data_IF_800093192903
#
_entry.id   IF_800093192903
#
_cell.length_a   1.000
_cell.length_b   1.000
_cell.length_c   1.000
_cell.angle_alpha   90.00
_cell.angle_beta   90.00
_cell.angle_gamma   90.00
#
_symmetry.space_group_name_H-M   'P 1'
#
loop_
_entity.id
_entity.type
_entity.pdbx_description
1 polymer ?
#
# COMPACT_ATOMS: atom_id res chain seq x y z
N UNK A 1 22.64 -11.22 -15.39
CA UNK A 1 23.01 -10.77 -13.89
C UNK A 1 21.27 -11.55 -13.28
N UNK A 2 21.17 -11.93 -11.85
CA UNK A 2 20.45 -12.85 -11.43
C UNK A 2 19.31 -11.32 -11.14
N UNK A 3 18.24 -11.95 -11.33
CA UNK A 3 17.04 -10.96 -10.82
C UNK A 3 16.74 -10.60 -8.95
N UNK A 4 16.19 -9.15 -8.96
CA UNK A 4 15.88 -8.77 -7.46
C UNK A 4 14.87 -10.40 -7.14
N UNK A 5 16.04 -10.94 -5.78
CA UNK A 5 15.06 -11.65 -4.80
C UNK A 5 14.86 -11.58 -3.25
N UNK A 6 13.76 -11.45 -3.28
CA UNK A 6 13.40 -10.83 -1.51
C UNK A 6 14.48 -12.09 -0.25
N UNK A 7 15.15 -12.16 -0.75
CA UNK A 7 15.84 -13.72 0.06
C UNK A 7 17.38 -12.95 0.34
N UNK A 8 17.81 -12.36 -0.93
CA UNK A 8 19.16 -11.69 -0.68
C UNK A 8 19.09 -10.20 -0.26
N UNK A 9 17.61 -9.71 -0.29
CA UNK A 9 17.83 -8.45 0.41
C UNK A 9 17.38 -8.66 1.78
N UNK A 10 17.35 -9.65 2.23
CA UNK A 10 15.86 -10.09 3.62
C UNK A 10 16.88 -9.44 5.03
N UNK A 11 18.09 -9.74 4.81
CA UNK A 11 19.01 -9.06 5.92
C UNK A 11 18.91 -7.49 5.66
N UNK A 12 19.47 -7.25 5.04
CA UNK A 12 19.46 -5.50 4.69
C UNK A 12 18.18 -4.87 5.13
N UNK A 13 17.17 -5.48 4.39
CA UNK A 13 15.46 -4.77 4.79
C UNK A 13 14.87 -4.75 6.00
N UNK A 14 15.39 -5.83 6.86
CA UNK A 14 15.50 -6.07 8.05
C UNK A 14 16.22 -5.15 9.47
N UNK A 15 17.35 -4.82 9.11
CA UNK A 15 18.16 -3.95 9.49
C UNK A 15 17.25 -2.26 9.52
N UNK A 16 17.28 -2.45 8.09
CA UNK A 16 16.98 -0.56 7.72
C UNK A 16 15.22 -0.75 8.20
N UNK A 17 14.69 -1.98 8.44
CA UNK A 17 13.28 -1.39 8.97
C UNK A 17 13.70 -1.17 10.37
N UNK A 18 14.58 -1.81 10.84
CA UNK A 18 14.56 -1.95 12.90
C UNK A 18 15.29 -0.71 12.73
N UNK A 19 15.78 -0.23 12.14
CA UNK A 19 17.11 1.34 12.89
C UNK A 19 15.55 2.21 11.98
N UNK A 20 15.21 2.46 11.15
CA UNK A 20 14.32 3.40 10.98
C UNK A 20 13.41 3.41 11.85
N UNK A 21 12.46 2.09 12.15
CA UNK A 21 11.01 2.17 12.72
C UNK A 21 11.05 1.88 14.41
N UNK A 22 12.05 1.11 14.82
CA UNK A 22 11.67 -0.23 15.83
C UNK A 22 12.97 0.26 17.36
N UNK A 23 14.32 1.32 16.87
CA UNK A 23 14.98 1.48 17.28
C UNK A 23 14.81 2.60 18.47
N UNK A 24 14.38 2.59 19.70
CA UNK A 24 14.07 4.08 20.32
C UNK A 24 14.74 4.87 20.84
N UNK A 25 14.18 6.37 20.37
CA UNK A 25 15.20 7.65 20.67
C UNK A 25 15.59 7.84 19.78
N UNK A 26 15.66 6.88 18.49
CA UNK A 26 16.41 7.11 17.14
C UNK A 26 16.30 8.83 16.75
N UNK A 27 17.08 9.92 16.18
CA UNK A 27 16.63 11.15 15.64
C UNK A 27 16.24 10.70 14.40
N UNK A 28 15.04 12.23 14.40
CA UNK A 28 14.21 11.56 13.25
C UNK A 28 15.50 12.11 11.69
N UNK A 29 16.46 12.83 12.26
CA UNK A 29 17.53 12.81 10.92
C UNK A 29 17.78 11.54 10.34
N UNK A 30 18.21 10.47 11.15
CA UNK A 30 18.93 8.87 11.14
C UNK A 30 17.41 8.48 10.46
N UNK A 31 16.35 8.46 11.13
CA UNK A 31 15.48 7.75 10.49
C UNK A 31 15.21 8.36 8.75
N UNK A 32 14.90 9.77 8.37
CA UNK A 32 15.16 9.95 7.13
C UNK A 32 15.93 9.37 6.85
N UNK A 33 17.41 9.36 6.69
CA UNK A 33 18.48 8.66 5.94
C UNK A 33 18.36 6.87 5.85
N UNK A 34 17.47 6.30 6.79
CA UNK A 34 17.47 4.89 6.58
C UNK A 34 16.01 4.75 5.51
N UNK A 35 15.03 5.75 6.05
CA UNK A 35 13.95 5.73 4.73
C UNK A 35 14.58 5.78 3.10
N UNK A 36 15.71 6.79 2.78
CA UNK A 36 16.23 6.65 1.66
C UNK A 36 16.71 5.38 1.38
N UNK A 37 17.39 4.87 1.92
CA UNK A 37 18.00 3.38 2.40
C UNK A 37 16.69 2.00 1.72
N UNK A 38 16.01 2.10 2.27
CA UNK A 38 14.96 1.56 2.66
C UNK A 38 14.38 1.95 0.54
N UNK A 39 13.86 2.87 0.71
CA UNK A 39 13.74 3.34 -0.90
C UNK A 39 14.34 2.76 -1.80
N UNK A 40 15.24 2.96 -1.90
CA UNK A 40 16.50 2.16 -3.16
C UNK A 40 16.33 0.95 -2.79
N UNK A 41 16.26 0.21 -1.92
CA UNK A 41 15.48 -1.07 -2.31
C UNK A 41 14.15 -1.52 -2.61
N UNK A 42 13.89 -0.72 -2.41
CA UNK A 42 12.00 -0.43 -3.03
C UNK A 42 12.18 -0.35 -4.92
N UNK A 43 13.02 0.42 -5.07
CA UNK A 43 13.19 0.90 -6.72
C UNK A 43 13.82 -0.25 -7.22
N UNK A 44 14.74 -1.02 -6.67
CA UNK A 44 16.02 -2.03 -7.38
C UNK A 44 14.48 -3.07 -7.51
N UNK A 45 13.50 -3.53 -6.40
CA UNK A 45 12.21 -3.94 -6.50
C UNK A 45 11.61 -3.87 -8.03
N UNK A 46 11.44 -2.15 -8.22
CA UNK A 46 10.49 -2.04 -9.47
C UNK A 46 11.48 -2.45 -10.83
N UNK A 47 12.67 -2.17 -10.57
CA UNK A 47 13.33 -2.17 -11.99
C UNK A 47 14.36 -3.59 -11.91
N UNK A 48 13.64 -4.27 -10.93
CA UNK A 48 14.41 -5.95 -10.96
C UNK A 48 15.56 -5.89 -11.09
N UNK A 49 16.33 -4.83 -10.44
CA UNK A 49 17.98 -4.70 -10.04
C UNK A 49 18.35 -6.07 -9.56
N UNK A 50 19.61 -6.72 -9.66
CA UNK A 50 20.20 -7.75 -8.64
C UNK A 50 21.04 -6.10 -7.87
N UNK A 51 21.34 -7.22 -6.26
CA UNK A 51 22.37 -6.77 -5.49
C UNK A 51 23.97 -6.44 -6.17
N UNK A 52 24.07 -6.38 -7.28
CA UNK A 52 25.22 -6.28 -7.70
C UNK A 52 25.44 -4.74 -8.50
N UNK A 53 24.21 -4.66 -9.00
CA UNK A 53 23.70 -2.83 -9.20
C UNK A 53 24.30 -2.02 -8.43
N UNK A 54 24.80 -0.96 -8.71
CA UNK A 54 24.98 0.25 -8.38
C UNK A 54 23.31 1.50 -8.07
N UNK A 55 22.87 1.50 -7.28
CA UNK A 55 21.38 2.02 -7.28
C UNK A 55 21.34 3.16 -6.11
N UNK A 56 21.43 4.35 -6.40
CA UNK A 56 20.85 5.26 -5.20
C UNK A 56 19.76 6.33 -6.28
N UNK A 57 18.95 6.68 -5.47
CA UNK A 57 17.73 7.82 -5.52
C UNK A 57 18.51 9.20 -6.06
N UNK A 58 19.68 9.12 -6.64
CA UNK A 58 20.51 10.34 -6.83
C UNK A 58 21.05 10.03 -8.04
N UNK A 59 21.20 8.52 -8.79
CA UNK A 59 21.49 8.60 -9.92
C UNK A 59 20.63 8.36 -11.04
N UNK A 60 20.97 9.51 -12.12
CA UNK A 60 19.96 9.59 -13.38
C UNK A 60 19.97 8.25 -14.24
N UNK A 61 20.77 7.57 -14.45
CA UNK A 61 20.59 6.14 -14.74
C UNK A 61 19.21 5.46 -14.21
N UNK A 62 19.28 5.23 -13.14
CA UNK A 62 17.80 4.85 -12.55
C UNK A 62 16.71 5.79 -12.58
N UNK A 63 16.71 7.19 -12.85
CA UNK A 63 15.46 8.00 -13.23
C UNK A 63 15.51 7.87 -14.11
N UNK A 64 16.04 7.17 -15.61
CA UNK A 64 16.00 7.52 -17.21
C UNK A 64 15.36 5.90 -17.13
N UNK A 65 16.03 4.57 -16.56
CA UNK A 65 15.23 3.32 -16.72
C UNK A 65 13.95 3.32 -16.06
N UNK A 66 13.41 4.18 -15.34
CA UNK A 66 12.19 3.89 -14.61
C UNK A 66 11.23 4.61 -15.56
N UNK A 67 11.42 5.74 -16.28
CA UNK A 67 11.15 6.17 -17.70
C UNK A 67 10.89 5.06 -18.80
N UNK A 68 11.86 4.52 -18.80
CA UNK A 68 11.97 3.49 -20.55
C UNK A 68 10.90 2.21 -19.84
N UNK A 69 10.89 1.78 -18.83
CA UNK A 69 10.44 0.96 -17.74
C UNK A 69 8.90 1.17 -17.53
N UNK A 70 8.47 2.66 -18.25
CA UNK A 70 7.02 2.95 -18.34
C UNK A 70 6.42 3.14 -16.74
N UNK A 71 7.21 3.20 -16.00
CA UNK A 71 7.10 3.91 -14.26
C UNK A 71 7.26 5.17 -14.43
N UNK A 72 7.04 5.73 -15.14
CA UNK A 72 6.33 7.25 -15.07
C UNK A 72 5.15 7.76 -14.83
N UNK A 73 5.30 8.15 -13.26
CA UNK A 73 4.04 7.95 -12.80
C UNK A 73 4.37 9.13 -11.52
N UNK A 74 3.34 9.81 -11.26
CA UNK A 74 3.22 11.50 -10.56
C UNK A 74 3.41 10.60 -9.22
N UNK A 75 2.79 9.50 -8.33
CA UNK A 75 2.73 9.19 -7.43
C UNK A 75 4.57 8.46 -7.01
N UNK A 76 4.73 7.91 -8.29
CA UNK A 76 6.14 7.08 -7.71
C UNK A 76 7.58 8.69 -7.98
N UNK A 77 7.36 9.59 -8.68
CA UNK A 77 7.92 10.47 -8.99
C UNK A 77 8.53 11.89 -7.79
N UNK A 78 6.89 12.33 -7.18
CA UNK A 78 7.04 12.83 -6.15
C UNK A 78 7.56 12.06 -4.82
N UNK A 79 7.18 10.74 -4.71
CA UNK A 79 7.52 9.99 -3.57
C UNK A 79 9.42 9.98 -3.65
N UNK A 80 10.16 9.69 -4.93
CA UNK A 80 11.43 9.56 -5.02
C UNK A 80 11.96 10.87 -5.05
N UNK A 81 11.60 12.27 -5.57
CA UNK A 81 11.35 13.37 -5.33
C UNK A 81 11.74 13.96 -3.85
N UNK A 82 11.31 13.42 -2.95
CA UNK A 82 10.61 14.28 -1.29
C UNK A 82 11.60 13.04 -1.11
N UNK A 83 12.14 12.20 -0.85
CA UNK A 83 12.62 11.36 0.09
C UNK A 83 14.14 11.17 -0.47
N UNK A 84 14.19 11.87 -1.62
CA UNK A 84 15.75 12.05 -2.23
C UNK A 84 16.40 13.37 -1.49
N UNK A 85 15.35 14.45 -1.73
CA UNK A 85 15.77 15.78 -1.26
C UNK A 85 16.36 15.52 0.02
N UNK A 86 15.12 15.06 1.31
CA UNK A 86 14.91 15.51 2.23
C UNK A 86 16.28 14.10 3.34
N UNK A 87 16.49 12.95 2.42
CA UNK A 87 17.22 12.24 2.86
C UNK A 87 18.89 12.52 2.38
N UNK A 88 18.93 13.04 1.64
CA UNK A 88 20.47 14.06 1.23
C UNK A 88 20.43 15.06 2.45
N UNK A 89 19.97 15.49 2.76
CA UNK A 89 20.02 16.93 3.65
C UNK A 89 20.12 16.09 5.05
N UNK A 90 19.45 14.76 5.14
CA UNK A 90 19.25 14.17 6.55
C UNK A 90 20.97 13.76 6.91
N UNK A 91 21.47 13.31 5.61
CA UNK A 91 22.43 12.14 5.47
C UNK A 91 23.93 13.27 5.33
N UNK A 92 23.55 14.68 4.88
CA UNK A 92 25.01 15.28 4.60
C UNK A 92 25.24 16.47 5.96
N UNK A 93 26.10 16.91 6.24
CA UNK A 93 26.77 17.72 7.53
C UNK A 93 26.24 19.53 7.29
N UNK A 94 25.28 19.41 6.11
CA UNK A 94 24.90 20.57 5.86
C UNK A 94 24.09 21.31 6.90
N UNK A 95 23.01 20.17 6.99
CA UNK A 95 21.60 20.91 7.73
C UNK A 95 22.46 20.94 9.53
N UNK A 96 22.49 21.82 9.91
CA UNK A 96 22.81 21.58 11.54
C UNK A 96 21.51 21.71 12.15
N UNK A 97 19.96 21.90 12.12
CA UNK A 97 18.91 21.86 12.81
C UNK A 97 18.01 20.43 13.06
N UNK A 98 17.84 20.65 14.13
CA UNK A 98 16.86 19.57 14.26
C UNK A 98 15.96 19.26 13.20
N UNK A 99 15.35 18.05 12.86
CA UNK A 99 14.57 17.37 11.78
C UNK A 99 13.03 17.27 12.71
N UNK A 100 12.18 17.83 11.99
CA UNK A 100 10.51 17.85 12.70
C UNK A 100 9.96 16.69 12.64
N UNK A 101 8.88 16.14 13.83
CA UNK A 101 8.23 15.22 13.16
C UNK A 101 7.42 15.03 12.64
N UNK A 102 7.09 16.53 11.87
CA UNK A 102 6.26 16.61 10.60
C UNK A 102 6.97 16.19 9.57
N UNK A 103 8.01 16.52 8.94
CA UNK A 103 9.14 16.34 8.28
C UNK A 103 9.73 14.79 8.06
N UNK A 104 9.60 13.99 9.47
CA UNK A 104 9.17 12.10 9.14
C UNK A 104 8.29 12.11 8.75
N UNK A 105 6.86 12.40 9.07
CA UNK A 105 6.09 12.01 9.16
C UNK A 105 5.62 11.72 7.63
N UNK A 106 5.86 12.90 7.06
CA UNK A 106 5.69 13.23 5.59
C UNK A 106 6.75 12.24 4.31
N UNK A 107 7.44 11.96 5.32
CA UNK A 107 9.17 10.83 4.70
C UNK A 107 8.32 9.42 4.62
N UNK A 108 7.83 8.92 5.70
CA UNK A 108 6.80 7.99 5.55
C UNK A 108 5.95 7.90 5.50
N UNK A 109 4.99 8.86 4.73
CA UNK A 109 3.80 8.67 3.82
C UNK A 109 4.73 9.03 2.33
N UNK A 110 5.46 9.20 2.08
CA UNK A 110 6.22 9.15 0.53
C UNK A 110 6.65 7.90 0.83
N UNK A 111 7.41 7.33 1.83
CA UNK A 111 7.68 5.72 1.65
C UNK A 111 7.05 4.65 1.53
N UNK A 112 5.39 4.75 2.02
CA UNK A 112 3.84 4.54 2.01
C UNK A 112 3.52 4.34 0.28
N UNK A 113 3.82 5.64 -0.16
CA UNK A 113 3.69 5.75 -1.27
C UNK A 113 4.05 4.71 -2.60
N UNK A 114 5.26 4.85 -2.20
CA UNK A 114 6.51 3.64 -2.83
C UNK A 114 5.48 2.34 -3.21
N UNK A 115 5.59 1.52 -1.68
CA UNK A 115 4.87 0.84 -1.83
C UNK A 115 3.65 0.31 -2.23
N UNK A 116 2.51 1.74 -2.25
CA UNK A 116 1.55 1.38 -3.27
C UNK A 116 2.08 1.39 -4.17
N UNK A 117 2.57 1.83 -5.20
CA UNK A 117 2.98 2.44 -6.36
C UNK A 117 3.41 1.04 -6.90
N UNK A 118 3.79 -0.36 -6.40
CA UNK A 118 4.50 -1.52 -6.60
C UNK A 118 3.38 -2.27 -6.63
N UNK A 119 2.22 -2.02 -6.03
CA UNK A 119 1.02 -2.99 -6.11
C UNK A 119 -0.27 -1.94 -7.64
N UNK A 120 0.28 -0.65 -7.31
CA UNK A 120 -0.57 -0.08 -8.94
C UNK A 120 0.40 -1.09 -9.89
N UNK A 121 1.24 -0.73 -10.18
CA UNK A 121 2.22 -1.81 -11.19
C UNK A 121 1.55 -2.65 -11.12
N UNK A 122 1.57 -3.84 -10.55
CA UNK A 122 0.25 -4.86 -10.60
C UNK A 122 -0.75 -4.99 -11.06
N UNK A 123 -1.07 -4.14 -10.51
CA UNK A 123 -3.17 -4.08 -11.15
C UNK A 123 -2.83 -3.07 -12.15
N UNK A 124 -2.08 -2.61 -12.55
CA UNK A 124 -2.23 -2.09 -14.14
C UNK A 124 -2.17 -3.45 -15.01
N UNK A 125 -1.35 -4.54 -14.58
CA UNK A 125 -1.25 -5.69 -15.66
C UNK A 125 -2.29 -6.76 -15.26
N UNK A 126 -2.57 -6.78 -14.35
CA UNK A 126 -3.75 -7.64 -13.66
C UNK A 126 -4.54 -6.99 -13.23
N UNK A 127 -6.20 -6.93 -13.86
CA UNK A 127 -7.53 -6.61 -13.46
C UNK A 127 -7.76 -7.08 -11.86
N UNK A 128 -7.50 -5.73 -11.17
CA UNK A 128 -8.27 -5.57 -10.26
C UNK A 128 -9.38 -6.41 -10.00
N UNK A 129 -9.88 -6.77 -8.89
CA UNK A 129 -11.03 -7.70 -8.31
C UNK A 129 -11.18 -9.06 -9.51
N UNK A 130 -10.14 -9.23 -10.63
CA UNK A 130 -10.04 -10.92 -11.16
C UNK A 130 -9.73 -11.88 -10.45
N UNK A 131 -9.53 -12.05 -9.55
CA UNK A 131 -9.02 -13.10 -8.37
C UNK A 131 -8.94 -12.74 -6.90
N UNK A 132 -9.83 -13.44 -6.45
CA UNK A 132 -10.23 -13.09 -4.94
C UNK A 132 -9.48 -13.62 -4.18
N UNK A 133 -8.10 -14.42 -4.40
CA UNK A 133 -7.34 -14.80 -3.33
C UNK A 133 -6.69 -13.70 -3.50
N UNK A 134 -6.16 -12.95 -4.30
CA UNK A 134 -5.20 -11.60 -4.44
C UNK A 134 -5.66 -10.40 -3.59
N UNK A 135 -7.17 -10.66 -3.77
CA UNK A 135 -7.65 -9.14 -2.97
C UNK A 135 -7.90 -9.74 -1.74
N UNK A 136 -8.18 -10.86 -1.12
CA UNK A 136 -8.09 -11.33 -0.11
C UNK A 136 -6.72 -11.00 1.02
N UNK A 137 -5.16 -11.17 0.07
CA UNK A 137 -4.19 -10.93 0.49
C UNK A 137 -3.47 -9.69 0.43
N UNK A 138 -4.54 -8.87 -0.63
CA UNK A 138 -4.10 -7.17 -0.92
C UNK A 138 -4.77 -6.90 0.19
N UNK A 139 -6.09 -7.34 0.93
CA UNK A 139 -6.98 -6.73 2.07
C UNK A 139 -5.84 -6.79 3.11
N UNK A 140 -4.91 -7.71 3.48
CA UNK A 140 -3.93 -7.63 4.66
C UNK A 140 -3.04 -6.64 4.66
N UNK A 141 -2.85 -5.69 3.51
CA UNK A 141 -1.80 -4.53 3.45
C UNK A 141 -2.24 -3.22 4.05
N UNK A 142 -2.15 -2.33 5.00
CA UNK A 142 -2.58 -1.31 5.75
C UNK A 142 -3.50 -0.68 4.93
N UNK A 143 -4.35 -0.31 5.48
CA UNK A 143 -5.16 0.76 5.06
C UNK A 143 -4.94 1.78 4.05
N UNK A 144 -4.29 2.90 4.43
CA UNK A 144 -3.51 4.02 3.62
C UNK A 144 -2.70 3.19 2.23
N UNK A 145 -2.18 2.16 2.65
CA UNK A 145 -1.48 1.71 1.29
C UNK A 145 -2.45 1.24 0.43
N UNK A 146 -3.23 0.37 0.67
CA UNK A 146 -4.62 -0.21 0.32
C UNK A 146 -5.06 1.27 -0.87
N UNK A 147 -5.62 2.48 0.56
CA UNK A 147 -6.32 3.77 -0.13
C UNK A 147 -5.66 4.27 -1.15
N UNK A 148 -4.50 4.52 -1.17
CA UNK A 148 -3.34 4.69 -2.19
C UNK A 148 -3.35 4.67 -3.46
N UNK A 149 -3.11 3.23 -3.34
CA UNK A 149 -3.37 1.89 -4.73
C UNK A 149 -4.42 1.83 -5.67
N UNK A 150 -5.56 2.21 -4.57
CA UNK A 150 -6.67 1.96 -5.32
C UNK A 150 -6.95 3.45 -6.04
N UNK A 151 -7.04 4.25 -5.29
CA UNK A 151 -7.14 5.55 -5.52
C UNK A 151 -6.54 5.85 -6.78
N UNK A 152 -5.32 5.68 -6.88
CA UNK A 152 -3.98 5.39 -7.91
C UNK A 152 -4.77 5.15 -9.26
N UNK A 153 -5.62 3.60 -8.87
CA UNK A 153 -6.44 2.56 -10.00
C UNK A 153 -7.13 3.30 -10.64
N UNK A 154 -8.04 4.14 -9.79
CA UNK A 154 -9.56 4.72 -9.92
C UNK A 154 -9.21 5.86 -11.25
N UNK A 155 -8.18 7.09 -10.42
CA UNK A 155 -7.73 8.14 -11.00
C UNK A 155 -7.17 8.04 -12.41
N UNK A 156 -5.83 6.83 -12.60
CA UNK A 156 -4.78 7.06 -13.82
C UNK A 156 -5.23 6.15 -14.49
N UNK A 157 -6.17 5.19 -14.18
CA UNK A 157 -6.17 3.70 -14.77
C UNK A 157 -7.09 3.03 -15.54
N UNK A 158 -8.50 3.00 -14.40
CA UNK A 158 -9.66 2.63 -15.03
C UNK A 158 -10.90 3.01 -13.67
N UNK A 159 -11.13 3.77 -14.01
CA UNK A 159 -12.26 4.42 -13.42
C UNK A 159 -13.87 4.17 -13.21
N UNK A 160 -14.10 2.97 -13.83
CA UNK A 160 -15.32 2.44 -14.28
C UNK A 160 -15.27 0.96 -13.43
N UNK A 161 -13.95 0.48 -12.72
CA UNK A 161 -13.65 -0.75 -12.45
C UNK A 161 -14.51 -0.77 -11.12
N UNK A 162 -15.49 -1.57 -10.80
CA UNK A 162 -16.78 -1.46 -9.35
C UNK A 162 -15.99 -2.24 -8.97
N UNK A 163 -14.99 -2.87 -8.58
CA UNK A 163 -14.17 -3.40 -7.77
C UNK A 163 -13.40 -2.59 -7.07
N UNK A 164 -12.83 -1.84 -7.95
CA UNK A 164 -11.45 -1.04 -7.10
C UNK A 164 -12.82 0.36 -6.47
N UNK A 165 -13.62 1.00 -7.07
CA UNK A 165 -14.95 1.65 -6.30
C UNK A 165 -15.17 0.83 -5.28
N UNK A 166 -15.87 -0.45 -5.18
CA UNK A 166 -16.07 -0.40 -3.83
C UNK A 166 -15.08 -0.72 -2.68
N UNK A 167 -13.27 -1.44 -3.53
CA UNK A 167 -12.32 -1.45 -2.18
C UNK A 167 -12.02 -0.30 -1.69
N UNK A 168 -11.84 0.68 -2.84
CA UNK A 168 -11.32 2.52 -2.34
C UNK A 168 -12.25 2.67 -1.80
N UNK A 169 -13.85 3.08 -1.14
CA UNK A 169 -14.38 3.58 -0.29
C UNK A 169 -14.61 3.22 0.96
N UNK A 170 -13.90 1.28 0.98
CA UNK A 170 -14.12 0.71 2.41
C UNK A 170 -12.48 1.24 2.72
N UNK A 171 -10.90 1.86 1.79
CA UNK A 171 -9.92 1.75 2.02
C UNK A 171 -9.94 2.96 3.02
N UNK A 172 -10.73 3.95 2.35
CA UNK A 172 -10.83 4.95 2.91
C UNK A 172 -11.29 5.40 4.26
N UNK A 173 -12.58 4.71 4.35
CA UNK A 173 -13.51 4.62 5.65
C UNK A 173 -12.26 4.19 6.98
N UNK A 174 -11.92 3.32 6.58
CA UNK A 174 -10.60 2.55 7.05
C UNK A 174 -9.61 3.30 7.56
N UNK A 175 -8.75 4.07 6.54
CA UNK A 175 -7.14 5.13 6.86
C UNK A 175 -7.96 6.12 7.37
N UNK A 176 -9.05 6.87 7.26
CA UNK A 176 -9.68 8.69 7.45
C UNK A 176 -10.62 8.28 7.92
N UNK A 177 -11.35 7.66 8.35
CA UNK A 177 -12.68 7.40 8.95
C UNK A 177 -13.83 7.56 7.32
N UNK A 178 -15.16 7.72 8.16
CA UNK A 178 -16.57 7.52 8.10
C UNK A 178 -16.71 8.97 6.95
N UNK A 179 -16.78 10.27 7.44
CA UNK A 179 -17.24 11.13 6.84
C UNK A 179 -16.07 11.36 5.74
N UNK A 180 -14.91 11.34 5.81
CA UNK A 180 -14.02 11.49 4.18
C UNK A 180 -14.67 10.21 3.78
N UNK A 181 -14.99 9.32 3.75
CA UNK A 181 -15.95 8.26 2.90
C UNK A 181 -17.10 8.82 2.34
N UNK A 182 -17.53 9.31 3.25
CA UNK A 182 -18.89 9.62 2.65
C UNK A 182 -19.22 10.80 1.65
N UNK A 183 -17.80 11.99 1.80
CA UNK A 183 -17.51 13.13 1.20
C UNK A 183 -17.86 12.73 -0.32
N UNK A 184 -16.07 11.67 -0.51
CA UNK A 184 -15.91 11.40 -1.79
C UNK A 184 -17.31 10.43 -2.48
N UNK A 185 -17.79 9.56 -1.40
CA UNK A 185 -19.26 9.20 -2.04
C UNK A 185 -20.17 10.40 -2.86
N UNK A 186 -20.07 11.21 -2.06
CA UNK A 186 -21.16 12.23 -2.65
C UNK A 186 -20.65 13.29 -3.84
N UNK A 187 -19.41 13.75 -3.39
CA UNK A 187 -18.77 14.35 -4.87
C UNK A 187 -18.72 13.51 -6.36
N UNK A 188 -18.98 12.09 -6.14
CA UNK A 188 -18.96 11.18 -7.35
C UNK A 188 -20.80 10.65 -7.36
N UNK A 189 -21.12 11.42 -6.95
CA UNK A 189 -22.86 10.82 -7.10
C UNK A 189 -23.10 10.62 -8.71
N UNK A 190 -23.11 11.13 -9.61
CA UNK A 190 -23.42 11.33 -10.82
C UNK A 190 -22.95 10.30 -11.28
N UNK A 191 -21.87 9.93 -11.22
CA UNK A 191 -20.81 8.63 -11.88
C UNK A 191 -21.02 7.30 -11.08
N UNK A 192 -21.43 6.82 -10.12
CA UNK A 192 -21.67 6.06 -9.44
C UNK A 192 -23.14 5.58 -9.68
N UNK A 193 -24.01 6.15 -9.83
CA UNK A 193 -25.71 6.45 -10.15
C UNK A 193 -25.52 5.41 -11.74
N UNK A 194 -24.87 5.94 -12.51
CA UNK A 194 -24.71 4.99 -13.59
C UNK A 194 -23.72 3.72 -14.18
N UNK A 195 -23.16 3.70 -12.89
CA UNK A 195 -22.21 1.47 -12.95
C UNK A 195 -23.32 1.00 -12.34
N UNK A 196 -23.65 -0.51 -12.82
CA UNK A 196 -24.12 -1.26 -12.35
C UNK A 196 -23.23 -2.17 -10.94
N UNK A 197 -23.80 -2.81 -10.08
CA UNK A 197 -23.23 -4.05 -9.28
C UNK A 197 -22.92 -5.16 -9.92
N UNK A 198 -22.65 -5.28 -11.51
CA UNK A 198 -22.92 -6.85 -11.74
C UNK A 198 -21.76 -7.16 -11.35
N UNK A 199 -20.43 -6.92 -11.45
CA UNK A 199 -19.03 -7.53 -10.87
C UNK A 199 -18.43 -7.39 -9.88
N UNK A 200 -19.67 -7.41 -8.83
CA UNK A 200 -19.70 -7.75 -7.90
C UNK A 200 -20.18 -8.77 -7.36
N UNK A 201 -19.69 -10.09 -7.05
CA UNK A 201 -19.56 -11.15 -6.67
C UNK A 201 -19.67 -11.22 -4.93
N UNK A 202 -20.36 -10.65 -3.59
CA UNK A 202 -19.87 -10.91 -2.75
C UNK A 202 -21.61 -11.01 -2.05
N UNK A 203 -21.63 -12.40 -1.13
CA UNK A 203 -22.87 -12.64 -0.83
C UNK A 203 -23.74 -11.59 0.01
N UNK A 204 -24.92 -11.45 0.22
CA UNK A 204 -25.79 -10.55 1.04
C UNK A 204 -25.80 -9.37 0.83
N UNK A 205 -25.30 -8.45 -0.08
CA UNK A 205 -25.49 -7.37 -0.73
C UNK A 205 -27.23 -7.09 -1.41
N UNK A 206 -27.37 -5.93 -0.73
CA UNK A 206 -28.67 -6.03 -1.85
C UNK A 206 -28.88 -6.35 -3.23
N UNK A 207 -29.85 -6.11 -3.93
CA UNK A 207 -30.25 -6.09 -5.43
C UNK A 207 -30.11 -4.40 -5.50
N UNK A 208 -28.96 -3.86 -5.34
CA UNK A 208 -28.70 -2.44 -5.56
C UNK A 208 -28.22 -1.58 -7.27
N UNK A 209 -29.36 -1.89 -7.34
CA UNK A 209 -29.06 -1.18 -9.00
C UNK A 209 -28.06 -0.32 -9.17
N UNK A 210 -26.78 0.24 -8.26
CA UNK A 210 -26.13 1.07 -8.99
C UNK A 210 -25.21 1.17 -7.63
N UNK A 211 -23.80 1.43 -8.29
CA UNK A 211 -22.91 1.47 -7.30
C UNK A 211 -22.46 2.47 -6.29
N UNK A 212 -23.66 3.84 -6.26
CA UNK A 212 -23.81 5.18 -5.03
C UNK A 212 -24.59 4.00 -4.10
N UNK A 213 -26.11 3.11 -3.91
CA UNK A 213 -26.71 3.04 -3.00
C UNK A 213 -25.68 1.77 -2.51
N UNK A 214 -25.04 0.85 -3.23
CA UNK A 214 -23.78 -0.44 -2.94
C UNK A 214 -22.93 0.63 -1.96
N UNK A 215 -21.82 1.88 -2.27
CA UNK A 215 -20.88 2.36 -1.56
C UNK A 215 -21.52 2.86 -0.15
N UNK A 216 -22.83 3.16 -0.33
CA UNK A 216 -23.65 3.76 1.19
C UNK A 216 -23.76 2.71 2.14
N UNK A 217 -24.40 1.77 1.64
CA UNK A 217 -24.45 0.78 2.53
C UNK A 217 -23.47 -0.11 3.21
N UNK A 218 -22.44 -0.08 2.02
CA UNK A 218 -21.11 -1.09 2.58
C UNK A 218 -20.29 0.35 3.68
N UNK A 219 -20.35 1.61 3.52
CA UNK A 219 -19.56 1.91 4.26
C UNK A 219 -20.53 2.49 5.73
N UNK A 220 -22.27 2.26 5.79
CA UNK A 220 -22.32 2.15 7.33
C UNK A 220 -22.81 0.98 7.69
N UNK A 221 -22.41 0.09 6.97
CA UNK A 221 -22.21 -1.48 7.48
C UNK A 221 -20.70 -1.65 8.20
N UNK A 222 -19.63 -1.34 7.65
CA UNK A 222 -18.42 -1.44 8.17
C UNK A 222 -18.08 -0.49 8.81
N UNK A 223 -18.92 0.78 9.50
CA UNK A 223 -18.35 1.84 9.86
C UNK A 223 -19.23 1.27 11.71
N UNK A 224 -19.90 1.01 11.27
CA UNK A 224 -20.82 -0.01 12.62
C UNK A 224 -20.10 -0.72 13.23
N UNK A 225 -19.44 -1.55 12.46
CA UNK A 225 -17.83 -2.74 13.17
C UNK A 225 -17.27 -2.10 13.56
N UNK A 226 -16.57 -0.91 12.64
CA UNK A 226 -15.67 0.07 13.53
C UNK A 226 -15.61 0.39 14.63
N UNK A 227 -16.87 1.28 14.58
CA UNK A 227 -17.53 2.17 15.88
C UNK A 227 -17.22 0.81 16.84
N UNK A 228 -17.76 -0.22 16.46
CA UNK A 228 -17.91 -1.58 18.34
C UNK A 228 -16.92 -2.01 18.62
N UNK A 229 -16.17 -2.31 17.09
CA UNK A 229 -14.71 -3.25 17.61
C UNK A 229 -13.40 -2.30 17.65
N UNK A 230 -13.62 -1.35 16.54
CA UNK A 230 -12.34 -0.31 16.61
C UNK A 230 -12.00 -1.17 14.95
N UNK A 231 -10.84 -0.02 14.52
CA UNK A 231 -10.41 -0.39 13.35
C UNK A 231 -9.69 -2.03 13.66
N UNK A 232 -9.99 -2.67 12.71
CA UNK A 232 -8.65 -3.95 13.02
C UNK A 232 -7.21 -4.12 12.84
N UNK A 233 -7.16 -2.95 11.71
CA UNK A 233 -5.78 -2.66 11.68
C UNK A 233 -5.43 -1.56 10.99
N UNK A 234 -4.12 -0.76 11.23
CA UNK A 234 -3.38 0.63 10.80
C UNK A 234 -2.50 0.69 10.51
N UNK A 235 -1.33 -0.57 10.36
CA UNK A 235 -0.25 -0.18 10.31
C UNK A 235 0.08 -1.59 9.67
N UNK A 236 1.68 -1.77 9.43
CA UNK A 236 2.34 -3.02 8.61
C UNK A 236 2.40 -3.75 9.77
N UNK A 237 2.79 -3.48 10.92
CA UNK A 237 3.05 -4.10 11.90
C UNK A 237 1.43 -5.15 13.15
N UNK A 238 0.69 -3.71 12.94
CA UNK A 238 -0.78 -4.65 13.03
C UNK A 238 -1.45 -5.36 12.19
N UNK A 239 -1.30 -5.39 10.92
CA UNK A 239 -1.56 -6.73 10.34
C UNK A 239 -0.95 -8.00 9.84
N UNK A 240 0.53 -7.87 10.48
CA UNK A 240 1.87 -8.60 10.13
C UNK A 240 1.26 -10.30 10.72
N UNK A 241 0.24 -10.48 11.71
CA UNK A 241 -0.38 -11.78 12.33
C UNK A 241 -1.33 -11.98 11.50
N UNK A 242 -2.59 -10.96 10.78
CA UNK A 242 -3.47 -11.40 10.09
C UNK A 242 -2.56 -12.25 8.51
N UNK A 243 -1.85 -11.30 7.87
CA UNK A 243 -0.88 -11.97 7.02
C UNK A 243 -0.16 -13.44 6.82
N UNK A 244 0.41 -13.40 8.04
CA UNK A 244 1.04 -14.50 8.10
C UNK A 244 -0.14 -15.62 8.35
N UNK A 245 -1.25 -15.19 9.20
CA UNK A 245 -2.43 -16.61 8.74
C UNK A 245 -3.23 -16.25 7.60
N UNK A 246 -2.96 -15.96 6.02
CA UNK A 246 -3.38 -16.54 5.32
C UNK A 246 -2.80 -16.90 4.38
N UNK A 247 -3.14 -18.19 4.06
CA UNK A 247 -2.77 -19.08 2.83
C UNK A 247 -2.03 -18.82 1.36
N UNK A 248 -0.97 -18.84 1.17
CA UNK A 248 0.01 -18.77 0.02
C UNK A 248 -0.81 -18.64 -1.13
N UNK A 249 -1.13 -17.73 -2.18
CA UNK A 249 -1.53 -18.08 -3.53
C UNK A 249 -0.59 -19.45 -4.15
N UNK A 250 -1.69 -19.96 -4.89
CA UNK A 250 -0.77 -21.45 -5.55
C UNK A 250 0.20 -20.88 -6.66
N UNK A 251 1.81 -21.72 -6.48
CA UNK A 251 2.46 -21.21 -7.83
C UNK A 251 2.27 -21.51 -9.34
N UNK A 252 0.65 -21.47 -9.55
CA UNK A 252 0.26 -22.28 -10.97
C UNK A 252 0.24 -21.20 -11.77
N UNK A 253 0.38 -19.91 -11.38
CA UNK A 253 0.24 -18.69 -12.40
C UNK A 253 1.32 -17.72 -12.01
N UNK A 254 1.54 -17.33 -13.17
CA UNK A 254 2.91 -16.30 -12.53
C UNK A 254 2.44 -14.99 -11.71
N UNK A 255 1.03 -14.23 -12.14
CA UNK A 255 0.52 -13.66 -11.46
C UNK A 255 0.50 -13.80 -9.87
N UNK A 256 0.50 -15.14 -9.67
CA UNK A 256 0.08 -15.51 -8.28
C UNK A 256 1.49 -15.37 -7.58
N UNK A 257 2.75 -16.08 -8.58
CA UNK A 257 3.90 -15.74 -7.70
C UNK A 257 4.79 -14.51 -7.66
N UNK A 258 4.13 -13.33 -8.44
CA UNK A 258 4.54 -12.37 -8.29
C UNK A 258 3.40 -11.62 -7.44
N UNK A 259 2.29 -11.82 -7.03
CA UNK A 259 1.63 -11.17 -5.86
C UNK A 259 1.95 -11.74 -4.38
N UNK A 260 2.43 -13.05 -4.88
CA UNK A 260 2.96 -13.87 -3.27
C UNK A 260 4.57 -12.86 -3.15
N UNK A 261 5.35 -12.75 -4.35
CA UNK A 261 6.79 -11.85 -3.76
C UNK A 261 6.34 -10.80 -3.33
N UNK A 262 5.49 -9.91 -4.06
CA UNK A 262 5.04 -8.66 -3.32
C UNK A 262 4.72 -8.24 -2.32
N UNK A 263 4.07 -9.02 -1.48
CA UNK A 263 3.62 -9.63 -0.42
C UNK A 263 4.75 -9.42 0.75
N UNK A 264 5.46 -10.73 0.48
CA UNK A 264 6.64 -11.30 1.12
C UNK A 264 7.59 -9.62 1.03
N UNK A 265 7.90 -8.91 0.34
CA UNK A 265 8.49 -7.67 0.37
C UNK A 265 8.24 -6.65 1.08
N UNK A 266 6.64 -6.50 1.03
CA UNK A 266 5.87 -5.53 1.66
C UNK A 266 6.16 -5.51 3.21
N UNK A 267 6.00 -7.16 3.57
CA UNK A 267 6.65 -7.36 4.76
C UNK A 267 7.62 -7.76 5.67
N UNK A 268 8.45 -7.73 5.08
CA UNK A 268 10.10 -7.77 4.97
C UNK A 268 10.37 -7.00 6.28
N UNK A 269 10.93 -7.82 7.09
CA UNK A 269 11.59 -6.78 8.73
C UNK A 269 10.63 -6.27 9.41
N UNK A 270 9.33 -6.60 9.30
CA UNK A 270 8.24 -6.13 9.91
C UNK A 270 8.13 -6.87 11.00
N UNK A 271 8.28 -6.04 12.30
CA UNK A 271 7.73 -6.92 13.40
C UNK A 271 6.00 -7.01 13.60
N UNK A 272 5.86 -8.26 14.20
CA UNK A 272 4.52 -8.42 14.69
C UNK A 272 4.01 -7.19 15.76
N UNK A 273 2.99 -6.56 15.88
CA UNK A 273 2.39 -5.97 17.17
C UNK A 273 0.77 -7.24 17.31
N UNK A 274 0.61 -7.45 18.78
CA UNK A 274 -0.44 -8.92 18.32
C UNK A 274 -1.57 -7.74 18.75
N UNK A 275 -2.87 -8.44 18.10
CA UNK A 275 -3.54 -7.62 17.46
C UNK A 275 -5.12 -8.53 18.19
N UNK A 276 -5.56 -8.19 19.41
CA UNK A 276 -6.07 -8.54 20.05
C UNK A 276 -7.55 -8.93 19.03
N UNK A 277 -8.35 -7.93 18.16
CA UNK A 277 -9.20 -7.65 17.62
C UNK A 277 -9.07 -8.82 15.98
N UNK A 278 -7.97 -9.44 15.88
CA UNK A 278 -8.19 -10.07 14.82
C UNK A 278 -8.52 -12.14 15.42
N UNK A 279 -9.59 -12.05 16.81
CA UNK A 279 -10.03 -12.79 17.02
C UNK A 279 -11.59 -12.85 16.56
N UNK A 280 -11.54 -11.65 16.13
CA UNK A 280 -13.24 -11.20 15.68
C UNK A 280 -13.11 -11.08 14.30
N UNK A 281 -11.51 -11.54 13.76
CA UNK A 281 -11.95 -11.32 12.29
C UNK A 281 -13.00 -11.37 11.54
N UNK A 282 -13.61 -12.19 11.36
CA UNK A 282 -15.20 -12.84 11.35
C UNK A 282 -15.98 -11.46 10.59
N UNK A 283 -16.17 -10.41 12.14
CA UNK A 283 -16.70 -9.89 12.08
C UNK A 283 -16.53 -8.36 11.10
N UNK A 284 -15.36 -8.55 10.81
CA UNK A 284 -15.17 -7.79 9.71
C UNK A 284 -15.09 -7.97 8.52
N UNK A 285 -15.24 -9.04 8.44
CA UNK A 285 -15.24 -9.66 6.79
C UNK A 285 -16.86 -10.04 6.36
N UNK A 286 -17.88 -10.29 7.28
CA UNK A 286 -19.04 -10.20 6.98
C UNK A 286 -19.84 -9.29 6.04
N UNK A 287 -18.54 -8.77 5.41
CA UNK A 287 -19.21 -7.38 4.72
C UNK A 287 -18.23 -7.55 3.58
N UNK A 288 -16.91 -7.92 3.94
CA UNK A 288 -15.12 -7.71 2.93
C UNK A 288 -15.33 -8.34 1.47
#
# INVERSE_FOLDING_TARGET
MEPFTNEKFNILMSDLIQDAFYVKGRPNRGRIATIRQISEVIIRKILNYSQEEFVTLGNHKVSEELKLSGNEHPLLNEAIKYIKKHGNDCSHTQLILDVSDEALAKAEEHLFNLYSYIFFNFFKKNTFGSNDEIMRLFSALPPKVRYTTLRTLYESYDSHNVNVIDKLVLSMLKAFGEKKAMDWIFDNEVKLLVLDTSGITRGSIGNHQNMYDLCLERVAEVSNVIKRNGPLYKSFEQATEFYKSLDRLSSNSPENIEFNSLMDFAYLGRLSETNPRLDKISEYFIVG
#
